data_IF_474281545217
#
_entry.id   IF_474281545217
#
_cell.length_a   1.000
_cell.length_b   1.000
_cell.length_c   1.000
_cell.angle_alpha   90.00
_cell.angle_beta   90.00
_cell.angle_gamma   90.00
#
_symmetry.space_group_name_H-M   'P 1'
#
loop_
_entity.id
_entity.type
_entity.pdbx_description
1 polymer ?
#
# COMPACT_ATOMS: atom_id res chain seq x y z
N UNK A 1 3.47 -0.08 7.12
CA UNK A 1 4.31 -0.99 7.03
C UNK A 1 5.80 -0.61 6.63
N UNK A 2 5.49 0.45 5.54
CA UNK A 2 6.41 0.69 4.39
C UNK A 2 7.76 1.39 4.13
N UNK A 3 7.76 2.09 5.29
CA UNK A 3 8.88 3.31 5.34
C UNK A 3 9.79 2.54 6.18
N UNK A 4 10.53 1.73 6.66
CA UNK A 4 11.78 1.17 7.18
C UNK A 4 12.58 0.12 6.49
N UNK A 5 12.16 0.19 4.79
CA UNK A 5 13.12 -1.05 3.64
C UNK A 5 13.37 0.44 3.01
N UNK A 6 13.40 1.56 3.05
CA UNK A 6 13.93 2.59 2.06
C UNK A 6 15.87 2.52 2.36
N UNK A 7 15.71 3.02 3.65
CA UNK A 7 17.47 2.71 4.31
C UNK A 7 18.20 1.94 3.85
N UNK A 8 17.75 0.68 3.59
CA UNK A 8 18.80 -0.66 3.03
C UNK A 8 19.32 -0.55 1.97
N UNK A 9 18.48 0.21 0.66
CA UNK A 9 18.36 0.19 -0.59
C UNK A 9 19.42 1.14 -0.80
N UNK A 10 19.42 2.38 -0.06
CA UNK A 10 20.39 3.99 -0.18
C UNK A 10 21.43 3.55 0.41
N UNK A 11 21.69 2.50 2.00
CA UNK A 11 22.64 2.44 2.90
C UNK A 11 23.85 1.20 1.35
N UNK A 12 23.33 0.22 0.41
CA UNK A 12 23.98 -0.22 -0.51
C UNK A 12 24.58 1.19 -1.60
N UNK A 13 23.82 1.83 -1.80
CA UNK A 13 24.28 2.94 -2.82
C UNK A 13 25.58 3.82 -2.63
N UNK A 14 25.50 4.09 -1.00
CA UNK A 14 26.86 4.52 -0.58
C UNK A 14 28.14 3.72 -0.69
N UNK A 15 27.50 2.18 -0.32
CA UNK A 15 28.82 1.66 -0.38
C UNK A 15 29.02 1.22 -1.22
N UNK A 16 28.66 1.10 -2.88
CA UNK A 16 28.73 0.99 -3.85
C UNK A 16 30.15 1.80 -4.54
N UNK A 17 29.77 3.14 -3.96
CA UNK A 17 30.78 4.42 -4.49
C UNK A 17 32.58 4.02 -4.39
N UNK A 18 32.96 2.96 -4.32
CA UNK A 18 34.40 3.19 -3.33
C UNK A 18 35.11 1.41 -3.85
N UNK A 19 34.50 1.10 -4.55
CA UNK A 19 34.87 -0.29 -4.91
C UNK A 19 35.34 -0.96 -6.66
N UNK A 20 36.25 -0.13 -7.56
CA UNK A 20 36.59 -0.48 -8.77
C UNK A 20 37.60 -1.62 -8.53
N UNK A 21 37.29 -2.91 -8.33
CA UNK A 21 37.84 -4.17 -8.19
C UNK A 21 36.64 -4.66 -9.26
N UNK A 22 37.29 -6.40 -9.86
CA UNK A 22 36.35 -6.98 -10.79
C UNK A 22 35.47 -7.81 -10.06
N UNK A 23 35.60 -7.85 -8.67
CA UNK A 23 34.33 -8.13 -7.41
C UNK A 23 33.12 -7.37 -7.70
N UNK A 24 32.90 -6.40 -7.66
CA UNK A 24 32.29 -5.19 -7.82
C UNK A 24 30.99 -5.67 -8.58
N UNK A 25 31.73 -6.15 -9.99
CA UNK A 25 30.67 -6.31 -10.98
C UNK A 25 29.85 -7.56 -11.12
N UNK A 26 30.57 -8.46 -10.59
CA UNK A 26 29.73 -9.61 -9.78
C UNK A 26 28.32 -9.19 -8.88
N UNK A 27 29.05 -8.66 -8.16
CA UNK A 27 27.62 -8.00 -6.93
C UNK A 27 27.17 -6.87 -8.04
N UNK A 28 26.92 -6.05 -8.81
CA UNK A 28 26.14 -5.17 -9.36
C UNK A 28 25.17 -6.30 -10.60
N UNK A 29 25.98 -7.13 -10.85
CA UNK A 29 25.18 -8.09 -11.63
C UNK A 29 24.17 -8.90 -11.01
N UNK A 30 24.47 -9.26 -9.84
CA UNK A 30 23.87 -9.80 -9.05
C UNK A 30 22.51 -9.02 -8.50
N UNK A 31 22.91 -7.57 -8.06
CA UNK A 31 21.90 -6.74 -7.80
C UNK A 31 21.17 -6.51 -8.61
N UNK A 32 21.39 -5.98 -9.82
CA UNK A 32 20.47 -5.84 -10.84
C UNK A 32 19.38 -7.19 -11.09
N UNK A 33 19.78 -8.66 -11.00
CA UNK A 33 18.50 -9.46 -10.67
C UNK A 33 18.09 -9.32 -9.61
N UNK A 34 18.25 -8.86 -8.41
CA UNK A 34 17.13 -8.73 -7.14
C UNK A 34 16.22 -7.54 -7.60
N UNK A 35 16.80 -6.86 -8.27
CA UNK A 35 16.31 -5.56 -8.03
C UNK A 35 14.79 -5.86 -9.21
N UNK A 36 14.84 -7.03 -10.25
CA UNK A 36 13.81 -7.85 -10.83
C UNK A 36 12.42 -8.28 -9.92
N UNK A 37 12.78 -8.56 -9.05
CA UNK A 37 12.06 -9.35 -8.15
C UNK A 37 11.40 -8.43 -7.04
N UNK A 38 11.55 -7.35 -6.90
CA UNK A 38 10.54 -5.97 -6.60
C UNK A 38 9.78 -5.10 -7.60
N UNK A 39 8.97 -6.07 -8.34
CA UNK A 39 7.27 -5.71 -8.92
C UNK A 39 6.50 -6.42 -7.90
N UNK A 40 6.40 -5.69 -6.38
CA UNK A 40 5.41 -6.45 -5.88
C UNK A 40 4.51 -5.09 -6.85
N UNK A 41 3.59 -6.43 -7.54
CA UNK A 41 2.08 -5.50 -8.06
C UNK A 41 1.23 -4.43 -7.61
N UNK A 42 2.18 -3.42 -7.08
CA UNK A 42 1.16 -2.52 -7.18
C UNK A 42 0.00 -2.57 -8.16
N UNK A 43 -0.75 -2.78 -7.26
CA UNK A 43 -2.38 -2.83 -8.22
C UNK A 43 -2.66 -1.50 -8.18
N UNK A 44 -1.82 -0.75 -8.80
CA UNK A 44 -2.75 0.87 -9.38
C UNK A 44 -3.92 0.45 -10.22
N UNK A 45 -4.76 0.02 -9.43
CA UNK A 45 -6.15 0.82 -9.72
C UNK A 45 -6.28 1.60 -9.13
N UNK A 46 -6.97 2.46 -9.35
CA UNK A 46 -7.24 4.20 -8.98
C UNK A 46 -7.86 3.90 -7.66
N UNK A 47 -7.62 3.35 -6.76
CA UNK A 47 -7.93 3.47 -5.27
C UNK A 47 -7.85 4.13 -4.23
N UNK A 48 -8.66 4.96 -3.70
CA UNK A 48 -8.12 5.70 -2.84
C UNK A 48 -7.98 5.12 -1.49
N UNK A 49 -7.27 5.78 -0.22
CA UNK A 49 -7.18 4.91 1.15
C UNK A 49 -8.67 6.06 1.66
N UNK A 50 -9.37 5.30 2.33
CA UNK A 50 -10.58 5.73 3.32
C UNK A 50 -10.32 6.63 4.55
N UNK A 51 -10.52 7.48 5.13
CA UNK A 51 -10.31 8.41 5.53
C UNK A 51 -10.81 7.42 7.21
N UNK A 52 -10.33 7.04 7.78
CA UNK A 52 -10.83 5.96 8.92
C UNK A 52 -10.68 6.52 10.26
N UNK A 53 -11.41 6.99 11.28
CA UNK A 53 -10.43 7.68 12.94
C UNK A 53 -10.06 6.31 13.15
N UNK A 54 -8.98 6.37 14.06
CA UNK A 54 -8.18 5.47 14.47
C UNK A 54 -8.86 4.72 16.05
N UNK A 55 -9.56 3.33 15.53
CA UNK A 55 -10.09 3.16 16.83
C UNK A 55 -11.45 2.95 16.78
N UNK A 56 -12.37 2.63 17.93
CA UNK A 56 -13.97 2.42 17.29
C UNK A 56 -14.91 3.12 17.08
N UNK A 57 -15.31 3.21 15.84
CA UNK A 57 -16.25 3.73 14.91
C UNK A 57 -17.69 3.26 15.68
N UNK A 58 -18.34 4.71 16.75
CA UNK A 58 -19.58 4.36 17.43
C UNK A 58 -20.64 4.73 16.95
N UNK A 59 -20.87 6.09 16.34
CA UNK A 59 -21.80 6.10 15.24
C UNK A 59 -21.96 7.08 13.54
N UNK A 60 -21.83 6.44 12.90
CA UNK A 60 -22.01 7.02 11.38
C UNK A 60 -23.58 8.11 11.36
N UNK A 61 -23.36 8.80 10.13
CA UNK A 61 -24.49 9.46 10.03
C UNK A 61 -24.88 8.75 8.89
N UNK A 62 -26.33 8.64 8.90
CA UNK A 62 -26.55 8.11 8.09
C UNK A 62 -27.22 9.34 6.64
N UNK A 63 -25.99 9.47 6.35
CA UNK A 63 -25.46 10.27 4.96
C UNK A 63 -25.84 9.24 3.81
N UNK A 64 -26.44 9.59 2.57
CA UNK A 64 -25.91 8.07 1.70
C UNK A 64 -25.30 8.67 0.90
N UNK A 65 -24.06 8.52 1.01
CA UNK A 65 -23.00 8.58 -0.09
C UNK A 65 -22.35 7.19 -0.71
N UNK A 66 -22.19 6.74 -1.18
CA UNK A 66 -22.69 5.32 -1.33
C UNK A 66 -20.80 5.02 -1.78
N UNK A 67 -20.03 4.20 -1.51
CA UNK A 67 -18.37 4.08 -1.87
C UNK A 67 -18.79 1.96 -2.51
N UNK A 68 -17.38 2.19 -3.74
CA UNK A 68 -17.10 0.73 -3.93
C UNK A 68 -15.75 0.87 -3.04
N UNK A 69 -15.90 -0.48 -2.54
CA UNK A 69 -15.01 -1.02 -2.20
C UNK A 69 -13.73 -1.64 -3.06
N UNK A 70 -12.68 -2.19 -2.61
CA UNK A 70 -11.45 -2.77 -3.25
C UNK A 70 -11.53 -4.68 -3.03
N UNK A 71 -12.99 -4.67 -2.42
CA UNK A 71 -13.22 -6.06 -2.30
C UNK A 71 -14.45 -6.06 -3.04
N UNK A 72 -15.27 -5.26 -3.99
CA UNK A 72 -16.52 -5.23 -5.01
C UNK A 72 -17.48 -5.14 -4.09
N UNK A 73 -17.44 -4.39 -2.42
CA UNK A 73 -18.81 -4.57 -1.67
C UNK A 73 -19.02 -2.89 -2.19
N UNK A 74 -20.84 -2.54 -2.33
CA UNK A 74 -20.85 -1.37 -1.71
C UNK A 74 -21.04 -0.90 -0.56
N UNK A 75 -20.65 -0.10 0.31
CA UNK A 75 -20.63 0.44 1.42
C UNK A 75 -21.69 1.87 1.29
N UNK A 76 -22.69 1.79 2.08
CA UNK A 76 -23.85 3.02 2.19
C UNK A 76 -23.12 4.05 2.37
N UNK A 77 -21.81 3.92 3.00
CA UNK A 77 -20.85 5.97 3.23
C UNK A 77 -19.99 4.83 3.93
N UNK A 78 -18.63 5.65 3.47
CA UNK A 78 -17.36 5.84 3.81
C UNK A 78 -17.22 5.54 5.17
N UNK A 79 -18.21 5.82 6.29
CA UNK A 79 -18.17 5.42 7.83
C UNK A 79 -18.62 4.14 8.37
N UNK A 80 -19.27 3.63 6.96
CA UNK A 80 -19.93 2.10 7.48
C UNK A 80 -18.25 1.48 6.46
N UNK A 81 -17.98 1.61 5.75
CA UNK A 81 -16.88 1.27 5.27
C UNK A 81 -15.75 1.09 6.23
N UNK A 82 -15.44 2.07 6.80
CA UNK A 82 -14.55 2.00 8.12
C UNK A 82 -14.82 1.20 9.20
N UNK A 83 -16.17 1.46 9.41
CA UNK A 83 -16.85 0.23 10.16
C UNK A 83 -15.98 -1.31 9.82
N UNK A 84 -16.29 -1.52 9.03
CA UNK A 84 -16.16 -2.75 8.37
C UNK A 84 -14.56 -3.59 8.68
N UNK A 85 -13.78 -2.23 8.35
CA UNK A 85 -12.32 -2.13 8.71
C UNK A 85 -11.42 -2.71 9.86
N UNK A 86 -12.16 -1.83 10.85
CA UNK A 86 -12.04 -1.81 12.40
C UNK A 86 -12.67 -3.05 13.12
N UNK A 87 -13.71 -3.90 12.31
CA UNK A 87 -14.52 -4.91 12.91
C UNK A 87 -13.92 -6.11 12.50
N UNK A 88 -13.51 -6.35 11.29
CA UNK A 88 -12.58 -6.89 10.54
C UNK A 88 -11.31 -7.66 10.62
N UNK A 89 -10.76 -6.27 10.81
CA UNK A 89 -9.25 -5.83 10.55
C UNK A 89 -8.32 -6.12 9.31
N UNK A 90 -9.57 -5.75 7.67
CA UNK A 90 -9.38 -5.83 6.52
C UNK A 90 -9.00 -4.32 6.32
N UNK A 91 -7.34 -4.61 4.60
CA UNK A 91 -7.22 -3.61 4.29
C UNK A 91 -8.19 -3.16 3.24
N UNK A 92 -9.21 -2.48 3.50
CA UNK A 92 -10.05 -2.06 2.17
C UNK A 92 -10.08 -0.45 1.38
N UNK A 93 -9.99 -0.75 0.11
CA UNK A 93 -10.10 0.99 -0.38
C UNK A 93 -11.15 1.06 -0.96
N UNK A 94 -11.23 2.35 -1.46
CA UNK A 94 -12.45 2.57 -2.29
C UNK A 94 -11.73 2.82 -3.46
N UNK A 95 -12.13 2.13 -3.83
CA UNK A 95 -12.23 1.83 -5.60
C UNK A 95 -12.83 2.82 -6.63
N UNK A 96 -13.94 3.02 -6.38
CA UNK A 96 -14.41 4.45 -6.89
C UNK A 96 -15.69 5.00 -5.70
N UNK A 97 -16.39 6.15 -5.93
CA UNK A 97 -17.14 6.89 -5.59
C UNK A 97 -18.65 6.44 -5.76
N UNK A 98 -19.50 6.20 -5.45
CA UNK A 98 -20.91 5.54 -5.75
C UNK A 98 -20.97 4.00 -5.71
N UNK A 99 -21.81 3.43 -5.65
CA UNK A 99 -21.97 1.94 -5.66
C UNK A 99 -21.09 1.25 -7.30
N UNK A 100 -20.52 -0.21 -6.33
CA UNK A 100 -20.33 -1.05 -7.63
C UNK A 100 -21.32 -1.48 -8.49
#
# INVERSE_FOLDING_TARGET
>A
CGLLVVPICLRFSKSYSSTNTMTGRLVVLGLLIVCIAADATDKSGSTRKPSCPDGKIGRCTKILDPVCGSDGVTYSNECVLCREIVETKRDIWIAKEGPC
#
